data_IF_686932818845
#
_entry.id   IF_686932818845
#
_cell.length_a   1.000
_cell.length_b   1.000
_cell.length_c   1.000
_cell.angle_alpha   90.00
_cell.angle_beta   90.00
_cell.angle_gamma   90.00
#
_symmetry.space_group_name_H-M   'P 1'
#
loop_
_entity.id
_entity.type
_entity.pdbx_description
1 polymer ?
#
# COMPACT_ATOMS: atom_id res chain seq x y z
N UNK A 1 -16.15 35.19 -39.95
CA UNK A 1 -15.45 35.31 -38.86
C UNK A 1 -16.22 35.36 -37.93
N UNK A 2 -17.01 34.50 -36.82
CA UNK A 2 -17.50 34.87 -35.67
C UNK A 2 -16.89 33.73 -34.75
N UNK A 3 -16.54 35.00 -33.15
CA UNK A 3 -15.75 34.50 -32.10
C UNK A 3 -16.67 32.58 -31.64
N UNK A 4 -15.86 31.80 -31.64
CA UNK A 4 -16.31 30.56 -30.88
C UNK A 4 -15.98 31.12 -29.56
N UNK A 5 -16.95 31.38 -28.60
CA UNK A 5 -17.38 31.04 -27.11
C UNK A 5 -17.98 29.88 -26.93
N UNK A 6 -17.19 28.93 -27.08
CA UNK A 6 -17.21 27.23 -26.07
C UNK A 6 -17.19 27.66 -24.75
N UNK A 7 -18.43 26.87 -24.51
CA UNK A 7 -18.71 26.92 -23.26
C UNK A 7 -17.61 26.11 -22.00
N UNK A 8 -17.21 27.07 -21.40
CA UNK A 8 -15.63 26.17 -20.18
C UNK A 8 -16.91 25.22 -19.50
N UNK A 9 -17.84 25.26 -19.20
CA UNK A 9 -18.76 24.53 -18.00
C UNK A 9 -19.06 22.91 -19.00
N UNK A 10 -18.44 22.82 -19.89
CA UNK A 10 -18.66 20.91 -19.77
C UNK A 10 -17.22 19.98 -19.76
N UNK A 11 -16.29 20.74 -19.73
CA UNK A 11 -15.36 19.73 -19.72
C UNK A 11 -15.04 19.61 -18.46
N UNK A 12 -15.41 20.32 -17.52
CA UNK A 12 -14.94 20.09 -16.23
C UNK A 12 -16.07 18.71 -15.65
N UNK A 13 -16.98 18.37 -16.40
CA UNK A 13 -17.89 17.29 -15.94
C UNK A 13 -17.48 15.84 -16.45
N UNK A 14 -17.14 15.48 -17.43
CA UNK A 14 -16.37 14.50 -18.41
C UNK A 14 -15.26 14.26 -16.85
N UNK A 15 -14.38 15.01 -16.73
CA UNK A 15 -12.81 14.69 -16.03
C UNK A 15 -13.89 14.21 -14.74
N UNK A 16 -14.35 14.83 -13.87
CA UNK A 16 -14.89 14.68 -12.56
C UNK A 16 -15.54 13.14 -12.56
N UNK A 17 -16.50 12.72 -13.77
CA UNK A 17 -16.94 11.67 -13.99
C UNK A 17 -15.86 10.00 -13.86
N UNK A 18 -14.61 10.49 -14.12
CA UNK A 18 -13.88 9.13 -14.42
C UNK A 18 -13.09 9.20 -13.17
N UNK A 19 -12.57 10.07 -11.85
CA UNK A 19 -11.97 10.05 -11.04
C UNK A 19 -13.36 9.66 -10.09
N UNK A 20 -14.30 10.09 -10.41
CA UNK A 20 -15.46 9.89 -9.38
C UNK A 20 -16.77 8.76 -9.65
N UNK A 21 -16.29 7.36 -9.79
CA UNK A 21 -17.34 6.47 -9.29
C UNK A 21 -17.97 7.16 -8.06
N UNK A 22 -19.39 6.95 -7.75
CA UNK A 22 -20.15 7.28 -6.90
C UNK A 22 -19.30 6.60 -5.15
N UNK A 23 -19.13 8.20 -4.45
CA UNK A 23 -18.76 7.81 -3.64
C UNK A 23 -19.05 6.73 -2.31
N UNK A 24 -18.37 5.66 -2.42
CA UNK A 24 -19.07 5.04 -1.36
C UNK A 24 -19.04 5.55 0.15
N UNK A 25 -19.84 5.85 0.72
CA UNK A 25 -19.12 6.56 2.30
C UNK A 25 -18.29 5.59 2.85
N UNK A 26 -16.60 6.58 2.20
CA UNK A 26 -15.75 5.80 3.22
C UNK A 26 -15.64 6.50 4.71
N UNK A 27 -15.69 5.65 5.38
CA UNK A 27 -15.90 6.06 6.79
C UNK A 27 -14.29 6.14 7.11
N UNK A 28 -13.93 7.38 7.62
CA UNK A 28 -12.80 7.09 7.94
C UNK A 28 -12.55 6.41 8.69
N UNK A 29 -11.06 5.60 8.57
CA UNK A 29 -10.97 4.41 9.10
C UNK A 29 -11.11 4.64 10.73
N UNK A 30 -11.42 4.48 11.09
CA UNK A 30 -11.50 4.17 13.18
C UNK A 30 -10.46 4.43 13.35
N UNK A 31 -9.95 5.88 14.31
CA UNK A 31 -8.43 5.59 14.81
C UNK A 31 -8.34 4.20 15.36
N UNK A 32 -7.59 3.72 15.08
CA UNK A 32 -7.17 1.74 15.36
C UNK A 32 -7.52 0.97 14.39
N UNK A 33 -8.04 1.22 13.11
CA UNK A 33 -8.41 -0.06 11.95
C UNK A 33 -7.22 -0.49 11.74
N UNK A 34 -7.46 -1.16 10.92
CA UNK A 34 -6.05 -2.00 10.58
C UNK A 34 -5.82 -1.22 8.73
N UNK A 35 -4.67 -0.09 9.18
CA UNK A 35 -4.65 0.22 7.76
C UNK A 35 -4.73 -0.18 6.57
N UNK A 36 -3.50 -1.66 6.36
CA UNK A 36 -3.79 -2.24 5.34
C UNK A 36 -5.26 -2.98 4.70
N UNK A 37 -6.10 -3.55 5.51
CA UNK A 37 -7.46 -4.18 5.37
C UNK A 37 -8.47 -3.23 4.99
N UNK A 38 -8.46 -1.40 5.12
CA UNK A 38 -8.88 -0.60 4.75
C UNK A 38 -8.95 0.03 3.43
N UNK A 39 -7.38 0.29 3.57
CA UNK A 39 -6.43 1.37 2.51
C UNK A 39 -5.66 0.73 1.51
N UNK A 40 -5.62 -0.40 1.60
CA UNK A 40 -4.72 -1.02 0.53
C UNK A 40 -5.16 -2.07 0.04
N UNK A 41 -5.41 -2.32 -1.26
CA UNK A 41 -5.74 -3.58 -2.10
C UNK A 41 -4.64 -3.91 -2.43
N UNK A 42 -3.85 -5.30 -1.89
CA UNK A 42 -2.71 -6.00 -2.17
C UNK A 42 -2.81 -6.95 -2.87
N UNK A 43 -2.10 -7.13 -4.36
CA UNK A 43 -2.62 -8.43 -5.42
C UNK A 43 -1.19 -9.03 -5.55
N UNK A 44 -1.04 -10.25 -5.61
CA UNK A 44 0.21 -10.74 -5.57
C UNK A 44 0.11 -11.29 -7.45
N UNK A 45 0.83 -11.00 -8.07
CA UNK A 45 1.15 -11.71 -9.82
C UNK A 45 2.09 -12.77 -9.77
N UNK A 46 1.54 -13.68 -10.88
CA UNK A 46 2.70 -14.83 -10.59
C UNK A 46 2.72 -15.56 -11.91
N UNK A 47 3.48 -15.95 -12.86
CA UNK A 47 3.11 -16.55 -13.99
C UNK A 47 2.96 -17.50 -13.72
N UNK A 48 2.00 -18.42 -14.57
CA UNK A 48 1.53 -19.93 -14.40
C UNK A 48 1.24 -20.86 -16.17
N UNK A 49 2.16 -21.80 -16.23
CA UNK A 49 2.11 -22.52 -17.70
C UNK A 49 0.40 -22.39 -17.96
N UNK A 50 -1.01 -22.45 -17.53
CA UNK A 50 -2.00 -22.19 -17.91
C UNK A 50 -3.15 -21.87 -17.24
N UNK A 51 -3.83 -21.23 -17.90
CA UNK A 51 -5.59 -21.10 -16.85
C UNK A 51 -5.87 -22.09 -16.05
N UNK A 52 -5.98 -22.02 -14.72
CA UNK A 52 -6.52 -22.33 -13.27
C UNK A 52 -8.39 -21.92 -13.64
N UNK A 53 -8.35 -22.40 -12.19
CA UNK A 53 -9.74 -22.29 -11.36
C UNK A 53 -9.97 -20.97 -11.48
N UNK A 54 -10.98 -19.33 -11.44
CA UNK A 54 -11.23 -18.31 -11.12
C UNK A 54 -12.11 -18.07 -9.94
N UNK A 55 -12.07 -17.53 -9.31
CA UNK A 55 -12.81 -17.56 -7.74
C UNK A 55 -12.56 -15.92 -7.48
N UNK A 56 -13.39 -15.33 -6.18
CA UNK A 56 -13.19 -13.61 -6.36
C UNK A 56 -12.36 -13.30 -6.15
N UNK A 57 -11.40 -13.91 -5.94
CA UNK A 57 -9.75 -13.21 -5.73
C UNK A 57 -8.48 -13.58 -6.75
N UNK A 58 -9.15 -14.62 -7.18
CA UNK A 58 -8.54 -15.30 -8.42
C UNK A 58 -8.59 -14.67 -9.39
N UNK A 59 -7.96 -14.36 -10.65
CA UNK A 59 -8.13 -14.11 -12.35
C UNK A 59 -7.01 -14.41 -12.82
N UNK A 60 -6.83 -15.16 -14.28
CA UNK A 60 -6.13 -15.34 -15.44
C UNK A 60 -5.73 -14.41 -16.37
N UNK A 61 -4.82 -14.16 -16.63
CA UNK A 61 -4.89 -12.77 -17.89
C UNK A 61 -3.60 -13.49 -18.87
N UNK A 62 -4.40 -13.68 -19.83
CA UNK A 62 -3.60 -14.32 -21.04
C UNK A 62 -2.57 -13.25 -21.78
N UNK A 63 -1.30 -13.84 -21.78
CA UNK A 63 -0.22 -12.64 -22.36
C UNK A 63 0.20 -13.39 -24.01
N UNK A 64 -0.35 -12.82 -24.98
CA UNK A 64 0.18 -12.94 -26.30
C UNK A 64 1.92 -12.41 -26.73
N UNK A 65 2.47 -13.17 -25.59
CA UNK A 65 4.12 -13.09 -25.89
C UNK A 65 4.74 -14.48 -26.70
N UNK A 66 4.83 -14.80 -28.05
CA UNK A 66 4.94 -15.96 -28.24
C UNK A 66 3.80 -16.72 -28.95
N UNK A 67 4.50 -17.66 -29.38
CA UNK A 67 3.14 -18.97 -29.81
C UNK A 67 2.93 -20.19 -28.85
N UNK A 68 3.68 -19.93 -27.50
CA UNK A 68 4.02 -20.71 -26.06
C UNK A 68 2.74 -19.37 -25.43
N UNK A 69 1.24 -20.36 -24.81
CA UNK A 69 0.55 -19.61 -23.98
C UNK A 69 1.28 -19.09 -22.88
N UNK A 70 1.52 -18.32 -22.29
CA UNK A 70 1.57 -17.83 -21.13
C UNK A 70 0.77 -17.27 -19.98
N UNK A 71 0.56 -17.51 -19.01
CA UNK A 71 -0.53 -16.84 -18.32
C UNK A 71 0.02 -16.02 -16.89
N UNK A 72 -0.82 -15.07 -16.35
CA UNK A 72 -0.42 -14.01 -15.07
C UNK A 72 -1.61 -14.58 -14.44
N UNK A 73 -1.46 -15.12 -13.46
CA UNK A 73 -2.05 -15.60 -12.05
C UNK A 73 -2.34 -14.31 -11.23
N UNK A 74 -3.32 -13.24 -10.98
CA UNK A 74 -3.34 -12.57 -10.04
C UNK A 74 -4.41 -12.49 -8.84
N UNK A 75 -4.14 -12.86 -7.58
CA UNK A 75 -4.21 -12.89 -6.56
C UNK A 75 -4.66 -11.34 -5.84
N UNK A 76 -6.08 -11.32 -5.06
CA UNK A 76 -6.02 -10.23 -3.97
C UNK A 76 -5.84 -10.99 -3.05
N UNK A 77 -5.15 -10.47 -2.26
CA UNK A 77 -4.80 -10.71 -0.63
C UNK A 77 -5.59 -9.85 0.36
N UNK A 78 -6.18 -10.74 1.15
CA UNK A 78 -7.13 -10.41 2.15
C UNK A 78 -6.22 -10.36 3.39
N UNK A 79 -5.63 -9.59 3.17
CA UNK A 79 -4.38 -8.81 4.61
C UNK A 79 -4.86 -7.90 5.18
N UNK A 80 -4.39 -7.62 6.89
CA UNK A 80 -4.88 -6.77 7.97
C UNK A 80 -3.03 -5.84 8.11
N UNK A 81 -2.47 -6.83 7.61
CA UNK A 81 -0.79 -6.19 8.01
C UNK A 81 0.32 -6.05 6.47
N UNK A 82 1.37 -5.68 6.44
CA UNK A 82 2.21 -6.01 5.12
C UNK A 82 1.82 -7.31 4.89
N UNK A 83 2.18 -7.46 3.58
CA UNK A 83 2.35 -8.51 2.64
C UNK A 83 3.71 -9.98 2.88
N UNK A 84 4.47 -9.60 4.03
CA UNK A 84 5.55 -10.20 4.74
C UNK A 84 5.78 -11.32 4.20
N UNK A 85 4.71 -12.00 4.26
CA UNK A 85 4.55 -13.57 4.14
C UNK A 85 4.73 -13.96 2.50
N UNK A 86 4.34 -13.25 1.67
CA UNK A 86 3.93 -13.34 0.02
C UNK A 86 5.28 -13.06 -0.12
N UNK A 87 5.84 -11.83 0.31
CA UNK A 87 7.06 -11.08 0.16
C UNK A 87 8.47 -11.99 0.56
N UNK A 88 8.28 -13.03 1.39
CA UNK A 88 9.13 -13.18 2.46
C UNK A 88 10.81 -13.28 1.80
N UNK A 89 10.61 -14.04 0.08
CA UNK A 89 11.94 -14.38 -0.36
C UNK A 89 12.61 -13.01 -1.22
N UNK A 90 12.22 -12.07 -1.17
CA UNK A 90 12.17 -10.38 -1.55
C UNK A 90 12.32 -9.23 -0.58
N UNK A 91 12.41 -9.80 0.95
CA UNK A 91 11.80 -8.69 1.86
C UNK A 91 13.58 -7.96 1.65
N UNK A 92 14.29 -8.33 1.48
CA UNK A 92 16.19 -7.98 1.78
C UNK A 92 16.78 -7.97 0.76
N UNK A 93 15.52 -7.72 -0.69
CA UNK A 93 16.38 -7.30 -2.03
C UNK A 93 16.59 -6.23 -2.29
N UNK A 94 17.27 -5.52 -2.71
CA UNK A 94 17.48 -3.94 -2.74
C UNK A 94 16.63 -3.47 -3.74
N UNK A 95 15.86 -2.53 -3.81
CA UNK A 95 15.49 -1.18 -4.48
C UNK A 95 16.63 -0.65 -5.90
N UNK A 96 16.33 -1.13 -6.82
CA UNK A 96 18.04 -0.81 -7.54
C UNK A 96 16.91 0.58 -8.67
N UNK A 97 15.74 0.20 -8.80
CA UNK A 97 15.21 1.85 -9.56
C UNK A 97 13.96 1.62 -9.43
N UNK A 98 13.47 2.94 -9.60
CA UNK A 98 11.84 2.99 -10.25
C UNK A 98 11.41 4.03 -11.00
N UNK A 99 10.07 4.14 -11.82
CA UNK A 99 9.83 4.72 -12.85
C UNK A 99 8.55 5.00 -12.97
N UNK A 100 8.58 6.59 -12.58
CA UNK A 100 6.97 7.02 -12.50
C UNK A 100 6.62 6.96 -14.19
N UNK A 101 5.30 6.45 -14.05
CA UNK A 101 4.57 6.20 -15.41
C UNK A 101 3.10 7.64 -15.41
N UNK A 102 3.45 8.41 -16.65
CA UNK A 102 2.02 9.60 -16.71
C UNK A 102 1.22 8.01 -17.80
N UNK A 103 -0.17 8.59 -17.14
CA UNK A 103 -1.24 8.21 -18.08
C UNK A 103 -2.41 9.33 -18.27
N UNK A 104 -2.22 9.86 -19.25
CA UNK A 104 -3.28 11.36 -19.86
C UNK A 104 -4.42 11.07 -19.99
N UNK A 105 -5.79 11.35 -19.85
CA UNK A 105 -6.99 11.21 -19.30
C UNK A 105 -7.81 11.99 -20.56
N UNK A 106 -6.95 13.21 -21.47
CA UNK A 106 -7.89 13.12 -22.48
C UNK A 106 -6.85 12.99 -23.79
N UNK A 107 -7.41 13.98 -25.25
CA UNK A 107 -6.57 14.37 -26.22
C UNK A 107 -6.34 15.53 -25.92
N UNK A 108 -6.26 16.41 -24.67
CA UNK A 108 -5.96 17.74 -24.47
C UNK A 108 -4.76 17.89 -25.19
N UNK A 109 -4.30 18.90 -25.80
CA UNK A 109 -3.05 19.34 -25.68
C UNK A 109 -2.77 19.35 -24.48
N UNK A 110 -0.97 18.72 -24.64
CA UNK A 110 -0.15 18.87 -23.31
C UNK A 110 0.04 20.14 -22.83
N UNK A 111 0.02 20.81 -21.70
CA UNK A 111 0.32 22.17 -20.90
C UNK A 111 -0.77 22.71 -20.58
N UNK A 112 -2.05 21.96 -21.06
CA UNK A 112 -3.28 23.23 -20.39
C UNK A 112 -3.36 23.18 -18.82
N UNK A 113 -3.82 21.86 -18.19
CA UNK A 113 -3.86 21.31 -17.08
C UNK A 113 -3.08 20.14 -17.10
N UNK A 114 -1.52 19.52 -16.28
CA UNK A 114 -1.48 18.48 -16.13
C UNK A 114 -1.95 17.45 -15.41
N UNK A 115 -3.14 16.78 -15.81
CA UNK A 115 -4.23 16.45 -15.52
C UNK A 115 -3.95 14.98 -16.08
N UNK A 116 -2.70 14.28 -15.54
CA UNK A 116 -2.80 12.32 -15.72
C UNK A 116 -2.51 11.70 -14.32
N UNK A 117 -3.39 10.34 -14.53
CA UNK A 117 -2.86 9.97 -13.81
C UNK A 117 -1.64 8.81 -13.65
N UNK A 118 -0.96 9.05 -12.52
CA UNK A 118 0.81 8.11 -12.24
C UNK A 118 0.52 7.03 -11.51
N UNK A 119 1.62 6.44 -11.06
CA UNK A 119 1.63 4.99 -10.48
C UNK A 119 3.32 5.11 -11.01
N UNK A 120 3.97 4.44 -9.75
CA UNK A 120 5.36 4.20 -9.94
C UNK A 120 5.82 2.50 -9.81
N UNK A 121 6.29 2.13 -10.73
CA UNK A 121 6.80 1.04 -11.00
C UNK A 121 8.13 1.05 -10.02
N UNK A 122 8.32 -0.42 -9.25
CA UNK A 122 9.62 -0.13 -8.20
C UNK A 122 10.55 -1.53 -8.86
N UNK A 123 11.43 -1.62 -9.34
CA UNK A 123 12.41 -3.06 -9.78
C UNK A 123 13.29 -2.89 -8.52
N UNK A 124 13.25 -4.08 -8.08
CA UNK A 124 14.25 -5.02 -7.12
C UNK A 124 15.30 -5.78 -7.78
N UNK A 125 16.15 -5.80 -6.99
CA UNK A 125 17.22 -7.12 -7.43
C UNK A 125 16.73 -8.40 -7.84
N UNK A 126 17.08 -9.50 -8.73
CA UNK A 126 16.65 -10.44 -8.71
C UNK A 126 15.44 -10.61 -9.19
N UNK A 127 15.11 -10.06 -10.27
CA UNK A 127 13.46 -9.99 -11.32
C UNK A 127 12.23 -9.76 -10.77
N UNK A 128 12.16 -8.91 -9.47
CA UNK A 128 11.21 -8.49 -8.74
C UNK A 128 10.92 -7.20 -8.80
N UNK A 129 9.40 -7.14 -9.02
CA UNK A 129 9.03 -5.94 -9.22
C UNK A 129 7.64 -5.69 -8.87
N UNK A 130 7.42 -4.14 -8.02
CA UNK A 130 6.17 -3.96 -7.52
C UNK A 130 5.80 -2.40 -8.27
N UNK A 131 4.29 -2.28 -8.04
CA UNK A 131 3.70 -0.96 -9.02
C UNK A 131 2.78 -0.30 -7.69
N UNK A 132 2.84 0.80 -7.64
CA UNK A 132 2.32 1.55 -6.38
C UNK A 132 0.98 2.45 -7.09
N UNK A 133 0.04 2.79 -7.00
CA UNK A 133 -0.69 3.92 -7.37
C UNK A 133 -1.40 3.98 -6.28
N UNK A 134 -1.79 5.52 -6.29
CA UNK A 134 -3.32 6.09 -4.99
C UNK A 134 -4.27 6.08 -6.26
N UNK A 135 -5.21 5.79 -6.19
CA UNK A 135 -6.40 5.26 -7.12
C UNK A 135 -7.66 5.81 -5.71
N UNK A 136 -8.39 6.60 -6.13
CA UNK A 136 -9.66 7.00 -5.14
C UNK A 136 -8.86 7.37 -3.79
N UNK A 137 -9.81 6.81 -3.35
CA UNK A 137 -9.18 7.29 -1.65
C UNK A 137 -8.35 5.21 -1.14
N UNK A 138 -7.89 4.69 -2.24
CA UNK A 138 -7.28 3.49 -1.97
C UNK A 138 -5.73 3.31 -2.24
N UNK A 139 -5.08 2.96 -1.94
CA UNK A 139 -3.57 2.64 -2.36
C UNK A 139 -3.57 0.89 -3.32
N UNK A 140 -3.52 1.01 -4.12
CA UNK A 140 -3.50 -0.38 -5.27
C UNK A 140 -1.91 -0.51 -5.43
N UNK A 141 -1.35 -2.07 -4.96
CA UNK A 141 -0.37 -2.45 -4.59
C UNK A 141 -0.50 -3.82 -5.21
N UNK A 142 0.55 -3.63 -6.39
CA UNK A 142 0.84 -5.26 -6.64
C UNK A 142 2.17 -5.42 -6.96
N UNK A 143 2.71 -6.73 -7.40
CA UNK A 143 3.74 -6.93 -7.21
C UNK A 143 3.93 -8.65 -7.41
N UNK A 144 5.22 -8.79 -7.53
CA UNK A 144 5.77 -10.09 -7.80
C UNK A 144 7.04 -10.46 -9.16
N UNK A 145 7.52 -11.66 -9.49
CA UNK A 145 8.65 -11.51 -10.07
C UNK A 145 8.64 -12.40 -11.53
N UNK A 146 9.42 -12.03 -12.22
CA UNK A 146 10.07 -12.31 -13.85
C UNK A 146 9.51 -11.33 -14.42
N UNK A 147 10.09 -11.25 -15.83
CA UNK A 147 9.99 -10.29 -16.67
C UNK A 147 8.32 -10.01 -17.14
N UNK A 148 7.72 -11.41 -17.13
CA UNK A 148 6.44 -11.58 -17.99
C UNK A 148 5.28 -10.95 -16.84
N UNK A 149 5.31 -11.02 -15.21
CA UNK A 149 4.98 -9.94 -14.48
C UNK A 149 5.17 -8.68 -14.42
N UNK A 150 6.56 -8.36 -14.67
CA UNK A 150 6.86 -7.09 -14.44
C UNK A 150 6.25 -6.18 -15.90
N UNK A 151 6.01 -6.74 -17.40
CA UNK A 151 5.41 -6.13 -18.58
C UNK A 151 3.61 -6.20 -17.68
N UNK A 152 3.57 -7.21 -17.25
CA UNK A 152 2.03 -7.08 -16.69
C UNK A 152 1.55 -6.20 -16.09
N UNK A 153 2.49 -5.59 -14.71
CA UNK A 153 1.93 -4.73 -13.94
C UNK A 153 2.52 -3.15 -14.58
N UNK A 154 3.05 -3.00 -15.61
CA UNK A 154 2.72 -1.47 -16.27
C UNK A 154 1.68 -1.64 -17.43
N UNK A 155 0.81 -2.56 -17.65
CA UNK A 155 -0.75 -3.03 -18.50
C UNK A 155 -1.34 -2.82 -18.36
N UNK A 156 -1.62 -3.31 -16.73
CA UNK A 156 -3.14 -3.78 -15.63
C UNK A 156 -2.65 -3.36 -14.56
N UNK A 157 -4.29 -2.85 -14.15
CA UNK A 157 -4.22 -2.86 -12.39
C UNK A 157 -4.41 -3.58 -11.54
N UNK A 158 -3.60 -3.08 -10.56
CA UNK A 158 -4.13 -4.70 -9.47
C UNK A 158 -5.68 -5.24 -9.28
N UNK A 159 -6.96 -4.36 -9.81
CA UNK A 159 -7.84 -4.58 -9.62
C UNK A 159 -8.67 -5.60 -11.53
N UNK A 160 -7.54 -5.64 -11.86
CA UNK A 160 -7.22 -6.16 -13.66
C UNK A 160 -8.04 -5.50 -14.50
N UNK A 161 -7.82 -4.26 -14.57
CA UNK A 161 -8.71 -3.54 -15.40
C UNK A 161 -7.37 -2.89 -15.95
N UNK A 162 -7.27 -3.18 -17.58
CA UNK A 162 -6.07 -2.59 -18.44
C UNK A 162 -6.22 -0.97 -18.37
N UNK A 163 -5.12 -0.91 -18.78
CA UNK A 163 -4.37 0.43 -18.95
C UNK A 163 -4.33 0.75 -20.05
N UNK A 164 -4.96 2.35 -20.23
CA UNK A 164 -4.52 3.00 -21.75
C UNK A 164 -2.96 2.67 -22.10
N UNK A 165 -2.34 1.99 -22.70
CA UNK A 165 -0.56 1.70 -22.91
C UNK A 165 -0.57 2.63 -23.75
N UNK A 166 -1.01 3.23 -24.93
CA UNK A 166 -0.59 3.94 -25.90
C UNK A 166 -0.47 5.44 -25.11
N UNK A 167 -1.14 5.72 -23.99
CA UNK A 167 -1.36 7.01 -23.16
C UNK A 167 -0.55 7.09 -21.95
N UNK A 168 0.10 6.04 -21.92
CA UNK A 168 1.42 5.63 -20.78
C UNK A 168 2.63 6.31 -21.38
N UNK A 169 3.19 7.28 -20.53
CA UNK A 169 4.31 7.89 -20.89
C UNK A 169 5.22 7.20 -19.90
N UNK A 170 5.93 6.21 -19.60
CA UNK A 170 7.16 6.03 -18.98
C UNK A 170 8.75 7.04 -18.53
N UNK A 171 8.16 8.22 -17.90
CA UNK A 171 9.08 8.72 -17.06
C UNK A 171 10.96 8.09 -17.34
N UNK A 172 12.22 9.03 -17.29
CA UNK A 172 13.08 8.01 -17.18
C UNK A 172 13.43 7.32 -16.09
N UNK A 173 13.92 6.03 -16.05
CA UNK A 173 13.97 5.02 -14.96
C UNK A 173 15.14 5.84 -13.93
N UNK A 174 15.00 5.89 -12.98
CA UNK A 174 15.89 6.26 -11.59
C UNK A 174 16.34 5.33 -10.76
N UNK A 175 17.94 5.44 -11.28
CA UNK A 175 18.88 4.41 -10.04
C UNK A 175 18.72 4.94 -8.70
N UNK A 176 18.34 3.66 -8.16
CA UNK A 176 18.55 4.18 -6.56
C UNK A 176 20.07 3.32 -5.81
N UNK A 177 20.89 4.20 -5.32
CA UNK A 177 22.27 3.51 -4.31
C UNK A 177 22.24 2.34 -4.24
N UNK A 178 20.88 1.49 -3.87
CA UNK A 178 20.42 -0.20 -3.54
C UNK A 178 20.45 0.09 -1.72
N UNK A 179 20.56 1.04 -1.30
CA UNK A 179 20.24 1.33 0.74
C UNK A 179 18.78 1.03 0.70
N UNK A 180 18.07 1.06 -0.17
CA UNK A 180 16.83 0.85 0.09
C UNK A 180 16.10 -0.77 0.00
N UNK A 181 15.50 -1.33 1.01
CA UNK A 181 14.88 -2.45 0.62
C UNK A 181 13.54 -2.66 0.61
N UNK A 182 12.51 -3.49 -0.02
CA UNK A 182 11.67 -3.90 -0.02
C UNK A 182 10.82 -4.03 1.06
N UNK A 183 11.42 -4.66 2.25
CA UNK A 183 11.19 -4.73 3.72
C UNK A 183 11.14 -3.13 4.06
N UNK A 184 12.42 -2.02 3.88
CA UNK A 184 11.86 -0.87 4.26
C UNK A 184 10.63 0.25 4.07
N UNK A 185 10.44 -0.25 2.12
CA UNK A 185 9.28 0.13 1.75
C UNK A 185 8.09 -0.06 2.50
N UNK A 186 8.03 -1.43 2.89
CA UNK A 186 7.09 -1.79 3.68
C UNK A 186 6.75 -1.73 5.47
N UNK A 187 7.65 -1.17 5.78
CA UNK A 187 7.87 -0.48 6.74
C UNK A 187 7.65 1.12 6.64
N UNK A 188 7.63 2.13 5.20
CA UNK A 188 7.38 3.34 5.51
C UNK A 188 5.84 3.41 4.97
N UNK A 189 5.56 2.60 4.21
CA UNK A 189 4.02 2.45 3.99
C UNK A 189 3.03 2.27 5.32
N UNK A 190 3.73 0.95 6.22
CA UNK A 190 2.71 0.68 7.35
C UNK A 190 2.88 1.88 8.42
N UNK A 191 4.37 2.45 8.49
CA UNK A 191 4.34 3.98 9.22
C UNK A 191 4.03 4.86 8.60
N UNK A 192 5.32 5.90 8.43
CA UNK A 192 5.05 7.71 7.56
C UNK A 192 3.56 7.97 6.47
N UNK A 193 3.36 6.33 6.12
CA UNK A 193 2.74 6.70 4.89
C UNK A 193 0.88 6.75 5.47
N UNK A 194 0.74 5.04 6.41
CA UNK A 194 -0.66 5.59 6.71
C UNK A 194 -0.93 6.20 8.32
N UNK A 195 0.02 6.99 8.94
CA UNK A 195 -0.31 7.95 9.23
C UNK A 195 -0.56 9.40 8.75
N UNK A 196 0.12 9.90 7.81
CA UNK A 196 -0.30 10.92 6.78
C UNK A 196 -1.33 10.52 5.51
N UNK A 197 -2.09 9.30 5.78
CA UNK A 197 -2.91 8.86 4.93
C UNK A 197 -4.21 9.79 4.31
N UNK A 198 -4.59 10.40 3.46
CA UNK A 198 -5.35 11.30 3.22
C UNK A 198 -6.54 10.87 2.24
N UNK A 199 -7.43 11.11 2.36
CA UNK A 199 -8.95 10.75 1.19
C UNK A 199 -8.53 11.61 -0.12
N UNK A 200 -9.23 11.17 -1.00
CA UNK A 200 -8.80 11.20 -2.83
C UNK A 200 -9.17 12.55 -2.39
N UNK A 201 -7.90 13.82 -2.84
CA UNK A 201 -8.59 15.27 -3.20
C UNK A 201 -7.71 15.22 -4.51
N UNK A 202 -8.48 16.03 -5.52
CA UNK A 202 -8.08 16.24 -6.74
C UNK A 202 -6.73 17.13 -6.65
N UNK A 203 -7.04 18.46 -5.56
CA UNK A 203 -6.24 19.32 -5.49
C UNK A 203 -5.03 19.10 -4.23
N UNK A 204 -5.42 18.50 -3.51
CA UNK A 204 -4.29 18.12 -2.26
C UNK A 204 -3.64 16.86 -1.81
N UNK A 205 -4.62 16.25 -2.46
CA UNK A 205 -4.22 14.51 -2.41
C UNK A 205 -4.35 13.51 -3.41
N UNK A 206 -4.08 13.30 -4.33
CA UNK A 206 -4.56 12.78 -5.47
C UNK A 206 -3.22 11.92 -5.76
N UNK A 207 -3.45 10.99 -6.94
CA UNK A 207 -2.29 9.99 -7.10
C UNK A 207 -0.59 10.98 -7.61
N UNK A 208 -0.85 12.22 -7.87
CA UNK A 208 0.86 12.92 -8.29
C UNK A 208 1.18 13.17 -6.78
N UNK A 209 0.63 13.84 -5.80
CA UNK A 209 1.15 14.01 -4.44
C UNK A 209 1.39 12.87 -4.01
N UNK A 210 0.74 11.86 -4.28
CA UNK A 210 1.26 10.21 -3.64
C UNK A 210 2.32 9.68 -4.39
N UNK A 211 2.44 10.13 -5.91
CA UNK A 211 4.00 9.61 -6.30
C UNK A 211 4.93 10.34 -6.36
N UNK A 212 4.67 11.67 -5.90
CA UNK A 212 5.97 12.47 -5.68
C UNK A 212 6.58 11.99 -4.09
N UNK A 213 5.43 11.94 -2.80
CA UNK A 213 5.60 11.51 -1.89
C UNK A 213 7.06 10.31 -1.50
N UNK A 214 5.95 9.27 -2.31
CA UNK A 214 6.98 8.20 -2.89
C UNK A 214 8.45 8.07 -3.19
N UNK A 215 8.36 9.23 -4.21
CA UNK A 215 10.10 9.32 -4.84
C UNK A 215 10.65 9.75 -3.64
N UNK A 216 10.03 10.84 -3.13
CA UNK A 216 11.31 11.25 -2.18
C UNK A 216 11.54 10.48 -1.23
N UNK A 217 10.47 9.48 -0.54
CA UNK A 217 11.09 8.50 0.29
C UNK A 217 11.84 7.47 -0.65
N UNK A 218 12.12 7.21 -1.58
CA UNK A 218 12.76 6.40 -2.29
C UNK A 218 14.02 7.05 -2.85
N UNK A 219 14.24 8.11 -3.34
CA UNK A 219 15.87 9.53 -3.04
C UNK A 219 16.01 9.50 -1.76
N UNK A 220 15.51 9.06 -0.33
CA UNK A 220 15.81 10.11 1.01
C UNK A 220 15.19 9.37 1.93
N UNK A 221 15.29 7.68 2.05
CA UNK A 221 14.70 7.08 3.21
C UNK A 221 14.98 7.82 4.76
N UNK A 222 16.02 8.54 4.47
CA UNK A 222 16.23 8.88 6.04
C UNK A 222 15.51 9.96 6.14
N UNK A 223 15.63 10.89 5.39
CA UNK A 223 14.98 12.52 5.71
C UNK A 223 13.37 12.02 6.10
N UNK A 224 12.96 11.14 5.55
CA UNK A 224 11.26 11.17 6.12
C UNK A 224 11.68 10.62 7.55
N UNK A 225 11.33 12.36 8.68
CA UNK A 225 11.63 11.64 9.84
C UNK A 225 11.48 10.55 10.60
N UNK A 226 11.16 9.78 10.69
CA UNK A 226 10.92 8.39 11.27
C UNK A 226 10.78 9.12 12.94
N UNK A 227 8.98 9.50 12.95
CA UNK A 227 8.54 9.29 14.07
C UNK A 227 8.29 7.68 14.31
N UNK A 228 9.21 7.09 15.78
CA UNK A 228 10.00 5.44 15.63
C UNK A 228 8.77 4.74 14.75
N UNK A 229 8.90 3.90 14.30
CA UNK A 229 7.66 3.09 13.57
C UNK A 229 7.00 2.29 14.74
N UNK A 230 5.74 2.19 14.65
CA UNK A 230 4.48 1.21 15.77
C UNK A 230 5.34 -0.03 16.13
N UNK A 231 6.11 -0.52 14.97
CA UNK A 231 6.63 -1.63 15.52
C UNK A 231 8.51 -1.35 16.60
N UNK A 232 9.25 -0.42 16.06
CA UNK A 232 10.36 0.07 17.08
C UNK A 232 9.37 0.30 18.23
N UNK A 233 8.51 1.44 18.38
CA UNK A 233 8.00 1.64 19.51
C UNK A 233 7.40 0.46 20.47
N UNK A 234 6.75 -0.66 19.54
CA UNK A 234 6.69 -1.34 20.29
C UNK A 234 7.22 -2.16 20.78
N UNK A 235 8.61 -3.06 19.98
CA UNK A 235 9.74 -3.67 20.53
C UNK A 235 10.58 -3.17 21.85
N UNK A 236 10.54 -1.51 21.65
CA UNK A 236 11.29 -0.97 22.83
C UNK A 236 10.57 -0.91 23.76
N UNK A 237 9.31 -0.58 23.95
CA UNK A 237 8.34 -0.78 25.09
C UNK A 237 8.10 -1.87 25.72
N UNK A 238 8.19 -3.40 24.77
CA UNK A 238 8.28 -4.57 25.43
C UNK A 238 9.00 -4.66 26.03
N UNK A 239 10.68 -4.26 25.61
CA UNK A 239 11.92 -4.21 26.64
C UNK A 239 11.78 -3.82 27.88
N UNK A 240 11.07 -2.56 27.75
CA UNK A 240 11.39 -2.00 28.61
C UNK A 240 10.31 -2.66 29.95
N UNK A 241 9.16 -2.85 29.04
CA UNK A 241 8.28 -3.67 30.07
C UNK A 241 8.77 -5.05 30.89
N UNK A 242 9.39 -5.81 29.76
CA UNK A 242 10.03 -7.07 29.99
C UNK A 242 10.85 -6.47 31.49
N UNK A 243 11.70 -5.38 31.45
CA UNK A 243 12.59 -5.14 32.76
C UNK A 243 11.65 -4.58 33.90
N UNK A 244 10.52 -3.73 33.63
CA UNK A 244 9.45 -2.85 34.69
C UNK A 244 8.49 -2.94 34.53
N UNK A 245 7.48 -3.74 35.07
CA UNK A 245 6.00 -3.49 34.58
C UNK A 245 5.24 -2.28 34.30
N UNK A 246 6.16 -1.18 35.36
CA UNK A 246 5.43 -0.15 35.55
C UNK A 246 5.95 0.96 34.14
N UNK A 247 6.95 0.43 33.73
CA UNK A 247 6.73 1.07 32.30
C UNK A 247 5.60 0.95 31.40
N UNK A 248 4.84 -0.20 31.92
CA UNK A 248 3.20 0.00 30.78
C UNK A 248 2.32 1.54 30.68
N UNK A 249 2.84 2.27 31.91
CA UNK A 249 1.86 3.02 31.90
C UNK A 249 2.52 4.24 31.46
N UNK A 250 3.66 4.20 30.94
CA UNK A 250 4.12 5.72 30.23
C UNK A 250 4.31 5.17 28.81
N UNK A 251 3.90 3.94 28.53
CA UNK A 251 3.68 3.64 27.01
C UNK A 251 3.26 4.57 26.47
N UNK A 252 3.08 5.24 25.15
CA UNK A 252 2.33 5.78 24.48
C UNK A 252 0.91 5.47 24.62
N UNK A 253 -0.11 6.07 24.48
CA UNK A 253 -1.68 5.75 24.87
C UNK A 253 -2.22 4.85 23.93
N UNK A 254 -1.78 4.84 22.54
CA UNK A 254 -2.17 4.19 21.46
C UNK A 254 -1.35 2.51 21.82
N UNK A 255 -0.58 2.22 22.08
CA UNK A 255 0.43 1.08 22.64
C UNK A 255 -0.54 0.53 23.74
N UNK A 256 -1.25 1.30 24.99
CA UNK A 256 -1.81 0.77 26.20
C UNK A 256 -2.97 0.43 25.62
N UNK A 257 -3.80 0.78 24.84
CA UNK A 257 -4.82 0.65 23.93
C UNK A 257 -5.28 -0.63 22.85
N UNK A 258 -3.63 -0.71 22.40
CA UNK A 258 -3.57 -1.71 22.16
C UNK A 258 -3.54 -3.02 22.27
N UNK A 259 -4.76 -4.22 21.86
CA UNK A 259 -4.96 -5.65 22.33
C UNK A 259 -3.68 -6.17 22.38
N UNK A 260 -3.29 -6.10 21.14
CA UNK A 260 -1.81 -7.04 20.22
C UNK A 260 -0.06 -6.72 21.28
N UNK A 261 -0.45 -5.34 21.71
CA UNK A 261 0.83 -4.60 22.44
C UNK A 261 0.47 -5.41 23.98
N UNK A 262 -0.88 -5.13 24.11
CA UNK A 262 -1.03 -5.46 25.48
C UNK A 262 -0.88 -7.00 26.06
N UNK A 263 -1.55 -7.80 24.93
CA UNK A 263 -1.25 -9.72 25.01
C UNK A 263 0.22 -9.95 25.25
N UNK A 264 1.27 -9.19 24.05
CA UNK A 264 2.68 -9.50 24.66
C UNK A 264 3.48 -8.87 25.42
N UNK A 265 2.64 -8.05 25.85
CA UNK A 265 3.15 -7.06 27.16
C UNK A 265 3.07 -8.17 28.43
N UNK A 266 1.54 -8.67 28.46
CA UNK A 266 1.61 -9.26 29.71
C UNK A 266 2.10 -10.89 29.54
N UNK A 267 2.58 -10.97 28.19
CA UNK A 267 3.14 -12.45 28.18
C UNK A 267 4.55 -12.85 28.51
N UNK A 268 5.11 -11.50 28.69
CA UNK A 268 6.97 -10.98 28.62
C UNK A 268 6.64 -10.80 30.63
N UNK A 269 5.35 -10.04 30.68
CA UNK A 269 5.59 -9.83 32.53
C UNK A 269 4.15 -9.92 32.71
N UNK A 270 3.35 -10.69 33.50
CA UNK A 270 2.02 -11.38 33.80
C UNK A 270 1.67 -9.94 34.57
N UNK A 271 2.71 -9.37 35.70
CA UNK A 271 2.00 -8.00 36.15
C UNK A 271 1.64 -7.11 35.61
N UNK A 272 2.00 -6.70 34.19
CA UNK A 272 1.46 -5.54 33.48
C UNK A 272 -0.04 -5.78 33.43
N UNK A 273 -0.88 -6.85 33.97
CA UNK A 273 -2.40 -6.98 33.60
C UNK A 273 -2.84 -5.74 34.60
N UNK A 274 -2.06 -5.76 36.07
CA UNK A 274 -2.59 -5.09 36.64
C UNK A 274 -2.65 -3.60 36.34
N UNK A 275 -2.02 -3.32 35.54
CA UNK A 275 -1.71 -1.24 34.91
C UNK A 275 -2.63 -1.53 33.66
N UNK A 276 -3.52 -2.50 32.83
CA UNK A 276 -4.23 -2.45 32.01
C UNK A 276 -5.27 -1.96 32.40
N UNK A 277 -6.16 -1.48 31.64
CA UNK A 277 -7.32 -0.65 31.45
C UNK A 277 -8.13 -1.85 31.63
N UNK A 278 -9.61 -1.42 32.54
CA UNK A 278 -10.23 -2.60 32.68
C UNK A 278 -10.96 -3.80 31.81
N UNK A 279 -11.58 -3.31 31.13
CA UNK A 279 -11.79 -4.24 29.79
C UNK A 279 -11.07 -5.47 29.31
N UNK A 280 -9.43 -4.69 29.39
CA UNK A 280 -8.83 -6.06 29.33
C UNK A 280 -8.27 -7.23 30.40
N UNK A 281 -8.26 -6.41 31.29
CA UNK A 281 -8.32 -7.34 32.81
C UNK A 281 -9.54 -8.48 32.71
N UNK A 282 -10.43 -7.87 32.30
CA UNK A 282 -12.01 -8.71 32.43
C UNK A 282 -11.84 -9.73 30.97
N UNK A 283 -11.57 -9.38 29.96
CA UNK A 283 -10.90 -10.01 29.04
C UNK A 283 -10.23 -11.17 29.10
N UNK A 284 -9.44 -11.23 30.00
CA UNK A 284 -8.22 -12.28 30.43
C UNK A 284 -8.83 -12.78 31.43
N UNK A 285 -9.83 -12.53 32.78
CA UNK A 285 -10.38 -13.54 33.49
C UNK A 285 -11.37 -14.04 32.76
N UNK A 286 -12.03 -13.81 31.58
CA UNK A 286 -12.95 -14.70 31.04
C UNK A 286 -12.24 -16.37 30.22
N UNK A 287 -11.13 -15.63 29.69
CA UNK A 287 -10.65 -16.28 28.62
C UNK A 287 -9.81 -17.79 29.72
N UNK A 288 -8.84 -16.75 30.91
CA UNK A 288 -8.06 -17.78 31.84
C UNK A 288 -8.93 -19.18 32.61
N UNK A 289 -10.51 -18.70 32.83
CA UNK A 289 -11.08 -19.81 33.61
C UNK A 289 -11.27 -20.68 32.55
N UNK A 290 -11.02 -21.05 31.37
CA UNK A 290 -11.53 -21.90 30.59
C UNK A 290 -10.59 -22.70 30.30
N UNK A 291 -9.28 -22.62 30.82
CA UNK A 291 -8.47 -23.23 30.19
C UNK A 291 -7.62 -24.20 31.65
N UNK A 292 -8.31 -23.73 32.64
CA UNK A 292 -7.55 -24.87 34.01
C UNK A 292 -9.17 -25.96 34.19
N UNK A 293 -9.82 -26.13 33.46
CA UNK A 293 -10.79 -27.57 33.47
C UNK A 293 -10.09 -28.34 32.92
#
# INVERSE_FOLDING_TARGET
QEPFWLSNGMLSGAMLSICCEPEVQVLPAKRGGQWWGWWVMSVLAEEVPGKGKEDERTRYWKQAISEQERWVKTTLLDICNPPERAMSAHLHKPIVSFTEVRQFWSRLPAGLIPSYHSFTLIDAAGDFSLVLEKKTSKLEFMFGAGALVRNFLSEFRPMGKPRNVPRCVPQPPVQLPGNITVARLLEWMDGPLSRSWEVYSLTDANCQHFTERLQEFLLNPEAVVWQPTHVQVFQTWLWRVKADETAFTHAPDELQMSRSFVLAATAENGRVLGFTARHFREDWRGGCSAVTQ
#
